data_IF_928934063241
#
_entry.id   IF_928934063241
#
_cell.length_a   1.000
_cell.length_b   1.000
_cell.length_c   1.000
_cell.angle_alpha   90.00
_cell.angle_beta   90.00
_cell.angle_gamma   90.00
#
_symmetry.space_group_name_H-M   'P 1'
#
loop_
_entity.id
_entity.type
_entity.pdbx_description
1 polymer ?
#
# COMPACT_ATOMS: atom_id res chain seq x y z
N UNK A 1 28.61 0.41 -0.60
CA UNK A 1 27.24 1.31 -1.60
C UNK A 1 28.01 2.18 -1.43
N UNK A 2 28.62 2.48 -3.07
CA UNK A 2 28.86 4.16 -3.44
C UNK A 2 27.46 4.68 -4.54
N UNK A 3 26.86 5.47 -3.51
CA UNK A 3 25.85 5.89 -4.13
C UNK A 3 26.43 7.15 -4.75
N UNK A 4 26.67 7.34 -6.32
CA UNK A 4 27.15 8.47 -6.89
C UNK A 4 26.32 9.70 -6.25
N UNK A 5 27.13 10.85 -6.47
CA UNK A 5 26.33 12.15 -5.55
C UNK A 5 24.92 12.32 -7.20
N UNK A 6 25.21 11.89 -8.24
CA UNK A 6 23.96 11.80 -8.81
C UNK A 6 22.76 10.86 -8.29
N UNK A 7 23.07 9.87 -7.99
CA UNK A 7 21.70 9.10 -7.19
C UNK A 7 21.48 9.47 -6.11
N UNK A 8 22.23 10.34 -4.93
CA UNK A 8 21.63 11.22 -3.85
C UNK A 8 20.70 12.50 -4.37
N UNK A 9 21.13 13.11 -5.19
CA UNK A 9 20.83 14.62 -5.48
C UNK A 9 19.02 13.83 -6.06
N UNK A 10 19.09 12.75 -6.78
CA UNK A 10 17.94 12.37 -7.72
C UNK A 10 16.94 11.36 -6.66
N UNK A 11 17.55 10.81 -5.79
CA UNK A 11 16.73 10.44 -4.79
C UNK A 11 15.77 11.40 -3.46
N UNK A 12 17.00 12.86 -3.52
CA UNK A 12 16.41 13.58 -2.64
C UNK A 12 15.56 14.52 -3.89
N UNK A 13 15.56 14.63 -4.92
CA UNK A 13 14.58 15.15 -5.54
C UNK A 13 13.24 14.35 -5.77
N UNK A 14 13.15 13.23 -5.94
CA UNK A 14 12.34 12.79 -5.81
C UNK A 14 11.43 11.80 -4.58
N UNK A 15 12.20 12.09 -3.12
CA UNK A 15 11.86 12.41 -1.95
C UNK A 15 11.13 13.35 -1.46
N UNK A 16 10.87 14.67 -2.20
CA UNK A 16 10.48 15.61 -2.16
C UNK A 16 8.99 15.86 -2.84
N UNK A 17 8.85 14.76 -3.81
CA UNK A 17 7.53 14.39 -4.80
C UNK A 17 6.35 14.48 -3.71
N UNK A 18 4.75 15.03 -3.40
CA UNK A 18 3.92 15.20 -3.25
C UNK A 18 3.22 14.33 -3.68
N UNK A 19 2.06 13.48 -3.24
CA UNK A 19 1.04 13.24 -4.02
C UNK A 19 -0.27 14.11 -3.98
N UNK A 20 -1.14 13.65 -4.87
CA UNK A 20 -2.33 14.63 -5.19
C UNK A 20 -3.11 14.60 -3.90
N UNK A 21 -4.09 15.13 -3.88
CA UNK A 21 -5.28 14.95 -2.49
C UNK A 21 -6.33 13.46 -3.76
N UNK A 22 -6.62 12.78 -2.52
CA UNK A 22 -7.38 11.78 -2.86
C UNK A 22 -7.63 10.37 -2.10
N UNK A 23 -8.06 9.70 -2.65
CA UNK A 23 -8.07 8.30 -1.37
C UNK A 23 -7.25 7.38 -2.26
N UNK A 24 -6.05 6.44 -2.12
CA UNK A 24 -5.28 5.73 -2.68
C UNK A 24 -5.26 4.05 -1.81
N UNK A 25 -4.90 3.30 -2.52
CA UNK A 25 -4.91 2.02 -2.06
C UNK A 25 -2.89 1.63 -1.91
N UNK A 26 -2.44 2.06 -0.72
CA UNK A 26 -1.39 1.36 -0.64
C UNK A 26 -0.71 0.03 -0.25
N UNK A 27 0.39 -0.88 -0.85
CA UNK A 27 0.63 -1.87 -0.03
C UNK A 27 1.94 -1.80 0.78
N UNK A 28 1.85 -2.07 1.81
CA UNK A 28 2.28 -2.82 2.92
C UNK A 28 3.21 -3.98 2.95
N UNK A 29 4.42 -4.30 3.16
CA UNK A 29 5.19 -5.10 3.02
C UNK A 29 6.45 -5.11 4.22
N UNK A 30 6.50 -5.70 5.06
CA UNK A 30 7.48 -5.35 6.21
C UNK A 30 8.50 -6.24 5.55
N UNK A 31 9.41 -6.23 6.17
CA UNK A 31 10.91 -7.33 6.26
C UNK A 31 11.73 -7.04 7.27
N UNK A 32 11.08 -8.01 8.61
CA UNK A 32 12.27 -7.85 9.84
C UNK A 32 13.04 -9.02 9.79
N UNK A 33 14.06 -8.18 10.63
CA UNK A 33 15.52 -8.78 10.95
C UNK A 33 15.68 -8.58 12.07
N UNK A 34 16.97 -9.15 12.58
CA UNK A 34 17.14 -9.07 14.27
C UNK A 34 17.75 -7.72 14.64
N UNK A 35 18.23 -7.03 13.85
CA UNK A 35 18.47 -5.48 14.57
C UNK A 35 17.20 -4.25 13.25
N UNK A 36 16.42 -4.73 12.76
CA UNK A 36 15.86 -3.42 11.71
C UNK A 36 14.82 -4.32 11.25
N UNK A 37 13.92 -3.14 11.02
CA UNK A 37 12.22 -3.70 10.45
C UNK A 37 12.62 -2.58 8.98
N UNK A 38 12.62 -3.47 7.76
CA UNK A 38 12.39 -2.28 6.64
C UNK A 38 11.25 -2.27 6.14
N UNK A 39 10.59 -1.27 5.53
CA UNK A 39 9.15 -1.34 4.36
C UNK A 39 9.70 -1.68 3.03
N UNK A 40 9.03 -2.04 2.49
CA UNK A 40 9.12 -2.27 0.83
C UNK A 40 8.68 -0.72 0.32
N UNK A 41 9.16 -0.36 -0.32
CA UNK A 41 9.11 0.80 -1.04
C UNK A 41 9.28 0.97 -2.57
N UNK A 42 8.98 2.03 -3.21
CA UNK A 42 9.48 2.01 -4.96
C UNK A 42 10.32 2.73 -4.67
N UNK A 43 11.40 2.27 -5.85
CA UNK A 43 12.77 3.40 -5.86
C UNK A 43 12.46 5.03 -6.44
N UNK A 44 11.16 5.17 -7.25
CA UNK A 44 10.64 6.39 -7.62
C UNK A 44 10.60 7.30 -6.80
N UNK A 45 9.75 6.76 -5.71
CA UNK A 45 9.09 7.20 -4.60
C UNK A 45 9.73 6.85 -3.22
N UNK A 46 10.86 7.13 -2.48
CA UNK A 46 10.82 5.87 -1.19
C UNK A 46 10.18 6.14 -0.35
N UNK A 47 9.78 7.55 -0.16
CA UNK A 47 9.15 8.12 1.16
C UNK A 47 7.54 8.25 1.13
N UNK A 48 6.91 7.03 0.02
CA UNK A 48 5.70 7.01 0.13
C UNK A 48 5.46 5.30 -0.12
N UNK A 49 4.38 4.69 0.23
CA UNK A 49 4.13 3.29 -0.25
C UNK A 49 4.02 2.90 -1.74
N UNK A 50 4.14 1.98 -1.93
CA UNK A 50 3.66 1.21 -3.66
C UNK A 50 2.17 1.71 -3.40
N UNK A 51 1.93 2.41 -4.18
CA UNK A 51 0.40 2.96 -4.10
C UNK A 51 -0.41 3.05 -5.60
N UNK A 52 -1.64 3.19 -5.85
CA UNK A 52 -1.91 3.09 -6.37
C UNK A 52 -3.65 4.41 -6.49
N UNK A 53 -4.05 5.64 -7.03
CA UNK A 53 -4.68 6.24 -6.94
C UNK A 53 -6.22 5.18 -6.95
N UNK A 54 -6.96 5.71 -6.20
CA UNK A 54 -8.86 5.00 -6.18
C UNK A 54 -9.43 5.90 -7.30
N UNK A 55 -9.39 7.39 -6.17
CA UNK A 55 -10.54 8.14 -6.32
C UNK A 55 -10.01 9.21 -6.28
N UNK A 56 -10.65 10.76 -6.61
CA UNK A 56 -9.66 11.90 -6.22
C UNK A 56 -10.85 12.45 -4.70
N UNK A 57 -11.86 11.90 -4.76
CA UNK A 57 -12.87 11.98 -2.74
C UNK A 57 -11.67 11.32 -1.98
N UNK A 58 -10.77 11.73 -1.08
CA UNK A 58 -9.98 11.09 0.31
C UNK A 58 -10.74 10.45 1.02
N UNK A 59 -12.05 10.72 1.78
CA UNK A 59 -12.91 10.21 2.06
C UNK A 59 -13.47 8.96 1.92
N UNK A 60 -13.92 8.00 3.23
CA UNK A 60 -14.52 7.03 2.54
C UNK A 60 -16.05 7.18 3.56
N UNK A 61 -16.64 6.46 2.91
CA UNK A 61 -18.04 6.86 3.53
C UNK A 61 -18.43 5.64 5.21
N UNK A 62 -19.43 5.96 5.64
CA UNK A 62 -19.46 4.80 7.02
C UNK A 62 -19.73 3.68 5.85
N UNK A 63 -20.76 3.74 5.31
CA UNK A 63 -21.28 2.38 4.25
C UNK A 63 -20.46 1.92 3.46
N UNK A 64 -19.36 2.50 2.75
CA UNK A 64 -18.49 2.02 2.04
C UNK A 64 -17.60 1.13 3.04
N UNK A 65 -17.19 2.01 4.25
CA UNK A 65 -15.77 1.32 5.61
C UNK A 65 -16.71 0.01 6.02
N UNK A 66 -17.92 0.19 6.61
CA UNK A 66 -18.52 -1.07 7.05
C UNK A 66 -18.77 -2.11 5.83
N UNK A 67 -18.46 -2.12 4.91
CA UNK A 67 -18.72 -3.05 3.64
C UNK A 67 -17.07 -3.58 3.29
N UNK A 68 -16.15 -2.85 3.67
CA UNK A 68 -14.91 -3.36 3.58
C UNK A 68 -14.53 -4.27 5.07
N UNK A 69 -14.95 -3.84 5.97
CA UNK A 69 -14.39 -4.80 7.25
C UNK A 69 -15.40 -5.69 7.07
N UNK A 70 -16.87 -6.33 6.71
CA UNK A 70 -18.02 -7.32 5.71
C UNK A 70 -16.56 -8.49 5.49
N UNK A 71 -16.01 -7.88 4.65
CA UNK A 71 -15.18 -8.30 3.63
C UNK A 71 -13.97 -8.94 3.86
N UNK A 72 -13.41 -8.50 4.74
CA UNK A 72 -12.24 -8.96 6.16
C UNK A 72 -12.54 -9.87 6.84
N UNK A 73 -13.79 -9.80 7.59
CA UNK A 73 -14.30 -10.91 8.62
C UNK A 73 -14.90 -11.76 8.07
N UNK A 74 -15.18 -12.22 6.62
CA UNK A 74 -16.58 -13.36 6.55
C UNK A 74 -15.84 -14.36 5.82
N UNK A 75 -15.39 -15.77 6.46
CA UNK A 75 -15.47 -16.98 5.37
C UNK A 75 -17.04 -17.29 4.93
N UNK A 76 -17.91 -16.58 4.78
CA UNK A 76 -18.86 -17.21 4.13
C UNK A 76 -19.32 -16.17 2.97
N UNK A 77 -19.46 -16.18 1.98
CA UNK A 77 -19.53 -15.56 0.74
C UNK A 77 -20.95 -16.33 0.69
N UNK A 78 -21.93 -16.40 1.85
CA UNK A 78 -23.26 -16.96 1.05
C UNK A 78 -24.43 -15.59 1.95
N UNK A 79 -24.96 -14.87 0.84
CA UNK A 79 -26.05 -14.15 1.59
C UNK A 79 -25.09 -12.62 1.57
N UNK A 80 -25.06 -11.73 0.39
CA UNK A 80 -25.28 -10.57 0.17
C UNK A 80 -26.39 -10.48 -0.47
N UNK A 81 -27.30 -10.05 0.06
CA UNK A 81 -29.22 -10.18 -0.64
C UNK A 81 -28.62 -8.78 -1.67
N UNK A 82 -29.36 -9.16 -3.15
CA UNK A 82 -29.36 -8.10 -3.98
C UNK A 82 -29.84 -6.69 -4.00
N UNK A 83 -29.53 -5.90 -2.50
CA UNK A 83 -30.16 -5.18 -2.36
C UNK A 83 -29.41 -3.72 -1.59
N UNK A 84 -28.47 -3.22 -2.78
CA UNK A 84 -27.23 -2.28 -2.29
C UNK A 84 -27.08 -1.41 -3.58
N UNK A 85 -27.55 0.37 -3.26
CA UNK A 85 -27.50 1.32 -3.62
C UNK A 85 -26.32 1.57 -4.92
N UNK A 86 -26.83 2.00 -5.88
CA UNK A 86 -25.57 2.48 -6.96
C UNK A 86 -24.45 2.83 -5.91
N UNK A 87 -23.69 3.64 -5.50
CA UNK A 87 -22.72 4.24 -5.19
C UNK A 87 -21.58 3.06 -4.36
N UNK A 88 -22.01 2.37 -3.86
CA UNK A 88 -21.51 0.85 -3.36
C UNK A 88 -20.74 -0.01 -4.27
N UNK A 89 -21.32 -0.42 -5.73
CA UNK A 89 -20.94 -0.85 -6.72
C UNK A 89 -19.87 0.16 -7.39
N UNK A 90 -19.73 1.21 -7.62
CA UNK A 90 -18.86 2.07 -7.76
C UNK A 90 -17.53 1.91 -7.02
N UNK A 91 -17.57 1.77 -5.99
CA UNK A 91 -16.48 2.02 -5.31
C UNK A 91 -15.64 0.62 -4.86
N UNK A 92 -16.88 -0.40 -4.88
CA UNK A 92 -16.26 -1.82 -4.92
C UNK A 92 -15.15 -1.79 -6.80
N UNK A 93 -16.19 -1.44 -7.52
CA UNK A 93 -15.25 -1.89 -8.79
C UNK A 93 -13.81 -0.65 -8.96
N UNK A 94 -14.11 0.50 -8.62
CA UNK A 94 -13.02 1.36 -8.15
C UNK A 94 -11.77 0.25 -7.47
N UNK A 95 -11.70 0.21 -5.87
CA UNK A 95 -11.23 -0.59 -5.34
C UNK A 95 -10.68 -2.14 -6.32
N UNK A 96 -11.22 -2.64 -6.42
CA UNK A 96 -11.10 -3.93 -7.30
C UNK A 96 -9.98 -3.27 -8.61
N UNK A 97 -9.88 -2.27 -9.45
CA UNK A 97 -8.92 -2.17 -10.46
C UNK A 97 -8.12 -1.64 -9.78
N UNK A 98 -7.86 -0.51 -8.77
CA UNK A 98 -6.84 -0.01 -7.79
C UNK A 98 -6.23 -1.88 -7.07
N UNK A 99 -6.64 -2.52 -6.74
CA UNK A 99 -6.15 -3.76 -6.34
C UNK A 99 -5.44 -4.64 -7.38
N UNK A 100 -6.30 -4.80 -8.16
CA UNK A 100 -5.52 -5.19 -10.01
C UNK A 100 -4.02 -4.52 -10.46
N UNK A 101 -4.64 -3.53 -10.43
CA UNK A 101 -2.96 -2.34 -10.63
C UNK A 101 -1.71 -2.73 -10.03
N UNK A 102 -2.48 -2.22 -8.63
CA UNK A 102 -0.95 -2.52 -7.41
C UNK A 102 -0.52 -3.78 -7.88
N UNK A 103 -1.35 -5.13 -7.66
CA UNK A 103 -0.58 -6.54 -7.82
C UNK A 103 0.38 -6.46 -9.18
N UNK A 104 -0.09 -6.03 -10.30
CA UNK A 104 0.57 -5.84 -11.44
C UNK A 104 2.11 -4.65 -11.25
N UNK A 105 1.66 -3.59 -10.12
CA UNK A 105 3.32 -3.00 -10.25
C UNK A 105 4.19 -3.61 -9.11
N UNK A 106 3.54 -4.66 -8.00
CA UNK A 106 4.30 -5.21 -7.38
C UNK A 106 4.91 -6.64 -7.75
N UNK A 107 4.47 -6.63 -9.23
CA UNK A 107 4.80 -8.23 -9.99
C UNK A 107 4.33 -9.59 -9.54
N UNK A 108 3.14 -9.42 -8.24
CA UNK A 108 2.32 -10.17 -8.10
C UNK A 108 1.50 -11.47 -8.88
N UNK A 109 1.79 -12.49 -9.10
CA UNK A 109 1.00 -13.14 -9.74
C UNK A 109 -0.65 -13.43 -9.06
N UNK A 110 -1.58 -13.35 -9.84
CA UNK A 110 -3.37 -13.55 -9.34
C UNK A 110 -3.23 -14.45 -7.89
N UNK A 111 -2.78 -15.70 -8.47
CA UNK A 111 -2.95 -16.49 -7.14
C UNK A 111 -2.43 -16.33 -6.75
N UNK A 112 -1.04 -15.55 -5.88
CA UNK A 112 -1.24 -15.16 -4.52
C UNK A 112 -1.82 -13.90 -3.92
N UNK A 113 -2.72 -13.01 -4.90
CA UNK A 113 -3.54 -12.42 -4.50
C UNK A 113 -4.73 -12.31 -3.73
N UNK A 114 -5.12 -13.93 -3.69
CA UNK A 114 -6.27 -14.53 -2.79
C UNK A 114 -5.65 -14.09 -1.10
N UNK A 115 -4.49 -14.22 -1.17
CA UNK A 115 -3.73 -14.08 0.43
C UNK A 115 -3.56 -12.88 1.21
N UNK A 116 -3.94 -11.78 0.32
CA UNK A 116 -3.56 -10.66 0.34
C UNK A 116 -5.22 -9.91 1.28
N UNK A 117 -4.68 -9.49 2.44
CA UNK A 117 -5.75 -8.67 3.02
C UNK A 117 -5.55 -7.56 2.96
N UNK A 118 -6.79 -6.46 3.20
CA UNK A 118 -7.10 -5.25 3.50
C UNK A 118 -6.93 -4.93 5.23
N UNK A 119 -6.83 -3.85 5.53
CA UNK A 119 -6.49 -3.50 6.80
C UNK A 119 -7.44 -2.75 6.95
N UNK A 120 -8.52 -2.86 8.18
CA UNK A 120 -9.55 -2.59 8.04
C UNK A 120 -9.70 -1.92 10.05
N UNK A 121 -8.50 -1.85 10.62
CA UNK A 121 -9.14 -1.42 11.58
C UNK A 121 -9.36 0.56 11.59
N UNK A 122 -8.60 0.89 10.56
CA UNK A 122 -8.45 2.51 10.42
C UNK A 122 -7.98 2.96 8.75
N UNK A 123 -8.78 3.83 8.41
CA UNK A 123 -7.79 4.70 7.33
C UNK A 123 -7.08 5.22 7.66
N UNK A 124 -6.11 5.35 6.74
CA UNK A 124 -4.62 5.96 7.17
C UNK A 124 -5.29 7.50 6.59
N UNK A 125 -5.49 8.45 7.06
CA UNK A 125 -5.36 9.90 6.98
C UNK A 125 -3.61 10.56 7.02
N UNK A 126 -3.55 11.04 5.73
CA UNK A 126 -1.84 11.86 5.59
C UNK A 126 -2.46 13.19 5.46
N UNK A 127 -1.69 13.71 5.71
CA UNK A 127 -1.94 15.20 5.44
C UNK A 127 -1.93 15.46 4.09
N UNK A 128 -2.80 16.77 3.36
CA UNK A 128 -3.04 17.66 2.34
C UNK A 128 -4.40 16.95 1.54
N UNK A 129 -5.14 16.61 2.44
CA UNK A 129 -6.07 15.84 1.68
C UNK A 129 -5.76 14.11 1.09
N UNK A 130 -4.87 13.48 1.32
CA UNK A 130 -4.51 12.25 1.25
C UNK A 130 -4.85 11.00 2.06
N UNK A 131 -5.57 10.63 1.37
CA UNK A 131 -6.01 8.95 2.72
C UNK A 131 -5.44 7.59 1.97
N UNK A 132 -5.37 6.56 2.96
CA UNK A 132 -4.65 5.39 2.14
C UNK A 132 -5.73 4.56 2.94
N UNK A 133 -5.87 3.25 2.01
CA UNK A 133 -6.15 1.78 2.15
C UNK A 133 -5.24 1.33 2.37
N UNK A 134 -4.82 0.18 3.17
CA UNK A 134 -3.59 -0.80 3.02
C UNK A 134 -4.10 -2.27 2.67
N UNK A 135 -3.24 -2.37 1.94
CA UNK A 135 -2.92 -3.87 1.63
C UNK A 135 -2.07 -4.45 1.81
N UNK A 136 -2.35 -5.57 2.54
CA UNK A 136 -1.29 -6.45 3.35
C UNK A 136 -1.04 -7.75 2.59
N UNK A 137 0.07 -8.64 2.60
CA UNK A 137 0.01 -9.41 2.40
C UNK A 137 -0.65 -10.70 3.29
N UNK A 138 -0.07 -12.01 2.77
CA UNK A 138 -1.07 -13.13 4.12
C UNK A 138 -0.06 -12.45 5.21
N UNK A 139 -0.64 -12.99 6.49
CA UNK A 139 0.28 -13.21 7.35
C UNK A 139 1.41 -13.50 7.86
N UNK A 140 1.62 -14.67 7.32
CA UNK A 140 2.89 -15.27 7.10
C UNK A 140 4.16 -14.65 6.53
N UNK A 141 3.15 -13.97 5.61
CA UNK A 141 4.60 -13.64 4.03
C UNK A 141 4.64 -12.08 4.42
N UNK A 142 4.04 -11.16 5.74
CA UNK A 142 4.51 -9.72 6.04
C UNK A 142 5.52 -9.51 6.70
N UNK A 143 6.53 -10.82 7.58
CA UNK A 143 7.34 -10.74 8.31
C UNK A 143 8.46 -11.70 7.06
N UNK A 144 9.22 -11.73 5.86
CA UNK A 144 10.47 -11.93 5.66
C UNK A 144 11.54 -12.76 6.71
N UNK A 145 11.66 -13.45 6.95
CA UNK A 145 12.28 -14.12 8.32
C UNK A 145 14.20 -14.29 7.31
N UNK A 146 15.07 -13.84 8.01
CA UNK A 146 16.68 -13.65 7.72
C UNK A 146 17.12 -15.06 7.12
N UNK A 147 17.69 -14.67 5.59
CA UNK A 147 17.91 -16.24 5.20
C UNK A 147 16.67 -16.57 3.89
N UNK A 148 15.51 -16.01 3.98
CA UNK A 148 14.83 -16.08 2.76
C UNK A 148 15.32 -15.21 1.61
N UNK A 149 14.84 -15.66 0.43
CA UNK A 149 15.48 -14.76 -0.60
C UNK A 149 14.15 -13.87 -0.86
N UNK A 150 14.78 -12.54 -0.76
CA UNK A 150 14.06 -11.50 -1.19
C UNK A 150 13.83 -11.32 -2.75
N UNK A 151 12.88 -11.41 -3.19
CA UNK A 151 12.34 -11.33 -4.58
C UNK A 151 12.52 -9.46 -5.30
N UNK A 152 12.38 -8.48 -3.92
CA UNK A 152 12.66 -7.37 -4.22
C UNK A 152 14.15 -6.90 -3.79
N UNK A 153 14.75 -6.94 -5.26
CA UNK A 153 16.28 -6.34 -5.05
C UNK A 153 16.06 -5.11 -5.75
N UNK A 154 17.43 -4.24 -5.69
CA UNK A 154 16.88 -2.93 -6.33
C UNK A 154 17.01 -3.08 -7.71
N UNK A 155 17.31 -3.86 -8.46
CA UNK A 155 16.90 -4.16 -9.80
C UNK A 155 15.79 -4.41 -10.08
N UNK A 156 14.94 -4.79 -9.39
CA UNK A 156 13.33 -4.82 -9.64
C UNK A 156 12.56 -3.37 -9.42
N UNK A 157 13.31 -2.10 -9.02
CA UNK A 157 12.83 -1.14 -9.00
C UNK A 157 12.46 -0.61 -7.44
N UNK A 158 12.25 -1.90 -6.78
CA UNK A 158 11.92 -1.53 -4.99
C UNK A 158 12.78 -1.75 -4.32
N UNK A 159 13.11 -0.64 -3.20
CA UNK A 159 13.92 -0.43 -2.13
C UNK A 159 13.09 -1.31 -0.90
N UNK A 160 14.01 -1.86 -0.32
CA UNK A 160 13.53 -1.86 1.74
C UNK A 160 14.41 -1.28 2.81
N UNK A 161 13.83 0.26 2.34
CA UNK A 161 14.08 1.22 3.52
C UNK A 161 13.82 0.72 5.00
N UNK A 162 14.62 1.15 6.31
CA UNK A 162 14.56 1.00 7.77
C UNK A 162 13.34 1.75 7.46
N UNK A 163 12.64 1.99 8.61
CA UNK A 163 10.89 2.00 8.44
C UNK A 163 11.48 3.54 9.55
N UNK A 164 12.26 3.65 10.24
CA UNK A 164 12.75 4.91 10.38
C UNK A 164 12.79 5.95 9.62
N UNK A 165 13.24 5.32 8.89
CA UNK A 165 13.79 6.36 7.49
C UNK A 165 12.84 6.90 6.69
N UNK A 166 11.83 5.56 6.70
CA UNK A 166 10.26 5.65 5.72
C UNK A 166 9.56 7.16 6.35
N UNK A 167 9.40 6.82 8.22
CA UNK A 167 8.49 6.91 9.03
C UNK A 167 8.77 9.20 8.61
N UNK A 168 10.49 9.32 9.26
CA UNK A 168 10.68 10.60 8.42
C UNK A 168 10.64 11.53 7.24
N UNK A 169 10.89 10.37 6.29
CA UNK A 169 10.20 10.77 4.88
C UNK A 169 8.86 11.17 4.62
N UNK A 170 7.75 10.51 5.30
CA UNK A 170 6.70 10.43 5.34
C UNK A 170 6.08 11.76 5.98
N UNK A 171 6.80 11.92 6.98
CA UNK A 171 6.43 13.52 8.03
C UNK A 171 6.94 14.46 6.93
N UNK A 172 7.95 14.69 6.28
CA UNK A 172 8.50 15.68 5.57
C UNK A 172 7.48 15.43 4.25
N UNK A 173 6.81 14.86 3.73
CA UNK A 173 6.03 14.57 2.77
C UNK A 173 4.26 15.26 2.81
N UNK A 174 3.87 14.93 4.01
CA UNK A 174 2.92 15.50 4.52
C UNK A 174 2.56 16.21 5.86
N UNK A 175 3.16 16.29 6.10
CA UNK A 175 3.29 17.87 7.02
C UNK A 175 3.77 18.81 6.42
#
# INVERSE_FOLDING_TARGET
LFFTLQDILSYHKRSHQRLSPGLYLGYLKLCSSVDQIKVLVTQKLPNILCHVKIRENNNISKEEWEWIQKLSGSESMESVDHTSDCPMQLFFYELQMAVKALLKQINTPLHQARNFRLYTQEVLEMGHNVSFLLLLPASDDVCTAPGQNNPYTPHSGFLNLPLQMFELGIVACFT
#
